data_IF_796094439545
#
_entry.id   IF_796094439545
#
_cell.length_a   1.000
_cell.length_b   1.000
_cell.length_c   1.000
_cell.angle_alpha   90.00
_cell.angle_beta   90.00
_cell.angle_gamma   90.00
#
_symmetry.space_group_name_H-M   'P 1'
#
loop_
_entity.id
_entity.type
_entity.pdbx_description
1 polymer ?
#
# COMPACT_ATOMS: atom_id res chain seq x y z
N UNK A 1 -2.13 -26.05 6.18
CA UNK A 1 -2.31 -24.54 6.34
C UNK A 1 -2.87 -24.35 7.37
N UNK A 2 -2.09 -23.75 8.27
CA UNK A 2 -2.71 -23.45 9.62
C UNK A 2 -2.94 -21.73 9.75
N UNK A 3 -4.53 -21.32 9.59
CA UNK A 3 -4.72 -19.72 9.81
C UNK A 3 -4.59 -19.92 10.84
N UNK A 4 -4.19 -18.96 11.73
CA UNK A 4 -4.17 -18.30 13.62
C UNK A 4 -5.10 -17.20 13.02
N UNK A 5 -6.42 -17.11 13.19
CA UNK A 5 -7.30 -16.20 13.70
C UNK A 5 -7.15 -15.41 15.32
N UNK A 6 -6.38 -14.78 15.44
CA UNK A 6 -6.77 -13.25 16.59
C UNK A 6 -6.91 -11.90 16.06
N UNK A 7 -7.96 -11.49 15.55
CA UNK A 7 -8.36 -10.11 14.43
C UNK A 7 -8.44 -10.51 13.38
N UNK A 8 -9.60 -11.06 12.91
CA UNK A 8 -9.69 -10.87 11.48
C UNK A 8 -10.02 -10.09 10.25
N UNK A 9 -9.07 -9.28 10.44
CA UNK A 9 -8.36 -7.99 9.87
C UNK A 9 -6.66 -8.01 8.64
N UNK A 10 -6.06 -8.93 9.39
CA UNK A 10 -4.84 -9.16 9.08
C UNK A 10 -4.41 -10.73 9.23
N UNK A 11 -4.31 -11.28 8.41
CA UNK A 11 -4.12 -13.08 8.33
C UNK A 11 -2.53 -13.12 8.04
N UNK A 12 -1.89 -13.36 8.42
CA UNK A 12 -0.46 -13.87 8.06
C UNK A 12 -0.14 -15.40 8.08
N UNK A 13 -0.07 -16.19 6.85
CA UNK A 13 0.31 -17.33 6.14
C UNK A 13 1.89 -17.31 6.34
N UNK A 14 2.60 -18.55 7.49
CA UNK A 14 3.88 -19.01 6.72
C UNK A 14 3.73 -19.76 6.89
N UNK A 15 5.10 -20.83 6.64
CA UNK A 15 5.37 -21.65 5.80
C UNK A 15 5.45 -23.18 6.83
N UNK A 16 4.69 -24.32 6.35
CA UNK A 16 4.49 -25.71 7.34
C UNK A 16 5.77 -26.12 7.54
N UNK A 17 6.92 -25.90 6.95
CA UNK A 17 8.35 -26.58 7.23
C UNK A 17 8.80 -25.98 8.38
N UNK A 18 8.39 -24.71 9.16
CA UNK A 18 9.21 -24.38 10.69
C UNK A 18 8.63 -24.82 11.09
N UNK A 19 9.99 -25.27 12.20
CA UNK A 19 9.51 -25.94 13.39
C UNK A 19 8.72 -24.73 14.56
N UNK A 20 8.93 -25.55 15.37
CA UNK A 20 7.34 -24.84 16.69
C UNK A 20 8.65 -23.56 17.17
N UNK A 21 9.95 -23.69 17.88
CA UNK A 21 10.43 -23.06 18.17
C UNK A 21 11.03 -21.65 16.72
N UNK A 22 11.07 -22.13 15.92
CA UNK A 22 11.42 -20.92 14.82
C UNK A 22 9.94 -20.51 14.26
N UNK A 23 8.43 -20.85 14.64
CA UNK A 23 7.11 -20.06 14.30
C UNK A 23 6.86 -19.45 15.78
N UNK A 24 7.09 -19.82 16.59
CA UNK A 24 7.28 -19.01 18.41
C UNK A 24 8.19 -17.90 17.99
N UNK A 25 9.25 -17.75 17.74
CA UNK A 25 10.27 -16.29 16.93
C UNK A 25 9.91 -15.74 16.45
N UNK A 26 9.27 -16.33 14.99
CA UNK A 26 8.87 -15.45 14.26
C UNK A 26 7.36 -14.82 14.59
N UNK A 27 6.25 -15.10 15.60
CA UNK A 27 5.32 -14.93 16.01
C UNK A 27 5.85 -13.98 16.94
N UNK A 28 6.71 -13.51 17.65
CA UNK A 28 7.07 -12.88 18.33
C UNK A 28 7.88 -11.63 17.72
N UNK A 29 8.36 -11.42 16.57
CA UNK A 29 8.74 -10.43 15.56
C UNK A 29 7.57 -10.03 15.19
N UNK A 30 7.00 -10.53 14.29
CA UNK A 30 5.42 -10.33 13.67
C UNK A 30 4.50 -9.47 14.85
N UNK A 31 4.35 -9.85 15.95
CA UNK A 31 3.81 -8.77 17.04
C UNK A 31 4.38 -7.56 17.23
N UNK A 32 5.50 -7.69 17.22
CA UNK A 32 6.01 -6.47 17.79
C UNK A 32 6.23 -5.31 16.66
N UNK A 33 6.74 -6.40 15.53
CA UNK A 33 6.55 -5.18 14.18
C UNK A 33 5.17 -4.97 13.28
N UNK A 34 4.01 -5.21 14.17
CA UNK A 34 2.24 -5.03 13.13
C UNK A 34 2.59 -3.75 13.05
N UNK A 35 2.78 -2.71 13.40
CA UNK A 35 3.00 -1.46 12.92
C UNK A 35 3.57 -1.14 11.52
N UNK A 36 4.88 -1.43 11.62
CA UNK A 36 5.74 -1.61 10.07
C UNK A 36 5.12 -2.52 9.02
N UNK A 37 4.52 -3.60 8.84
CA UNK A 37 3.60 -4.54 7.96
C UNK A 37 3.24 -3.81 7.24
N UNK A 38 2.41 -2.51 7.63
CA UNK A 38 1.99 -2.12 6.26
C UNK A 38 0.09 -2.41 5.92
N UNK A 39 -0.17 -3.07 7.09
CA UNK A 39 -1.20 -4.13 6.95
C UNK A 39 -2.84 -3.32 6.51
N UNK A 40 -2.89 -1.95 6.69
CA UNK A 40 -3.79 -1.23 6.11
C UNK A 40 -3.20 0.12 5.20
N UNK A 41 -3.96 0.85 4.01
CA UNK A 41 -3.19 1.64 3.88
C UNK A 41 -2.98 2.51 4.62
N UNK A 42 -3.65 3.09 5.43
CA UNK A 42 -3.42 4.12 6.74
C UNK A 42 -2.39 3.73 7.41
N UNK A 43 -1.67 2.35 7.35
CA UNK A 43 -0.76 2.23 8.05
C UNK A 43 0.76 2.79 7.35
N UNK A 44 0.61 2.94 6.07
CA UNK A 44 1.42 3.23 5.31
C UNK A 44 2.10 4.75 5.33
N UNK A 45 2.84 5.12 6.30
CA UNK A 45 2.94 6.36 6.42
C UNK A 45 3.75 6.71 4.98
N UNK A 46 2.98 7.87 4.39
CA UNK A 46 3.47 8.52 3.66
C UNK A 46 5.02 9.12 3.44
N UNK A 47 6.15 9.45 2.44
CA UNK A 47 6.89 10.06 2.82
C UNK A 47 6.68 11.47 3.34
N UNK A 48 7.91 12.22 3.97
CA UNK A 48 7.72 13.38 4.44
C UNK A 48 7.84 14.35 3.55
N UNK A 49 7.06 15.15 3.04
CA UNK A 49 7.15 16.05 1.88
C UNK A 49 8.71 16.96 2.41
N UNK A 50 8.90 17.08 3.18
CA UNK A 50 10.24 17.69 3.88
C UNK A 50 11.46 16.82 3.27
N UNK A 51 10.91 15.35 3.39
CA UNK A 51 12.24 15.18 2.83
C UNK A 51 12.81 14.61 1.82
N UNK A 52 11.20 14.83 1.00
CA UNK A 52 11.43 13.98 -0.41
C UNK A 52 11.24 15.00 -1.21
N UNK A 53 11.49 16.00 -1.39
CA UNK A 53 10.20 16.93 -2.66
C UNK A 53 11.63 16.74 -3.61
N UNK A 54 11.13 16.10 -4.48
CA UNK A 54 11.46 15.93 -6.20
C UNK A 54 11.28 17.65 -6.66
N UNK A 55 11.93 18.41 -7.39
CA UNK A 55 11.70 19.69 -8.28
C UNK A 55 12.41 19.15 -9.62
N UNK A 56 10.82 18.63 -10.32
CA UNK A 56 11.03 18.32 -11.94
C UNK A 56 11.17 20.09 -12.84
N UNK A 57 12.31 19.63 -13.17
CA UNK A 57 12.77 20.64 -13.98
C UNK A 57 12.26 21.27 -15.81
N UNK A 58 11.85 22.30 -15.83
CA UNK A 58 11.17 22.51 -16.92
C UNK A 58 11.96 23.26 -18.29
N UNK A 59 12.02 23.05 -19.68
CA UNK A 59 12.16 23.47 -20.46
C UNK A 59 11.54 25.20 -20.67
N UNK A 60 12.69 26.21 -20.10
CA UNK A 60 12.72 28.04 -20.04
C UNK A 60 11.43 28.41 -20.93
N UNK A 61 11.08 27.75 -21.71
CA UNK A 61 9.86 28.33 -23.10
C UNK A 61 8.66 27.26 -22.39
N UNK A 62 8.65 26.55 -21.71
CA UNK A 62 7.59 25.55 -21.42
C UNK A 62 6.56 25.83 -20.78
N UNK A 63 4.96 26.04 -21.70
CA UNK A 63 3.99 26.29 -21.39
C UNK A 63 3.03 25.37 -20.30
N UNK A 64 2.29 25.58 -19.63
CA UNK A 64 1.06 24.91 -19.08
C UNK A 64 0.20 24.36 -20.39
N UNK A 65 -0.10 23.07 -20.30
CA UNK A 65 -1.00 22.92 -21.10
C UNK A 65 -2.32 21.62 -20.75
N UNK A 66 -3.25 22.56 -21.07
CA UNK A 66 -4.75 21.27 -20.44
C UNK A 66 -5.10 20.51 -21.62
N UNK A 67 -4.86 19.09 -21.01
CA UNK A 67 -5.83 18.05 -22.42
C UNK A 67 -7.20 17.98 -22.20
N UNK A 68 -8.31 18.23 -22.86
CA UNK A 68 -9.58 17.74 -22.94
C UNK A 68 -9.46 16.14 -22.05
N UNK A 69 -10.37 15.62 -21.29
CA UNK A 69 -10.53 14.52 -20.53
C UNK A 69 -11.26 13.60 -21.72
N UNK A 70 -10.28 12.37 -21.79
CA UNK A 70 -10.44 11.17 -22.80
C UNK A 70 -11.59 10.64 -21.70
N UNK A 71 -12.81 10.66 -22.93
CA UNK A 71 -14.17 9.44 -22.54
C UNK A 71 -13.70 8.22 -22.38
N UNK A 72 -13.99 7.56 -21.20
CA UNK A 72 -13.80 6.14 -20.82
C UNK A 72 -15.38 5.55 -20.98
N UNK A 73 -15.18 4.26 -21.01
CA UNK A 73 -16.35 3.07 -21.31
C UNK A 73 -16.86 3.28 -19.80
N UNK A 74 -18.20 3.06 -19.65
CA UNK A 74 -18.68 3.10 -18.31
C UNK A 74 -17.94 1.85 -17.21
N UNK A 75 -17.65 1.14 -17.90
CA UNK A 75 -17.28 -0.57 -17.22
C UNK A 75 -15.43 0.16 -16.39
N UNK A 76 -14.88 0.53 -17.29
CA UNK A 76 -13.57 1.05 -16.90
C UNK A 76 -13.59 2.53 -15.98
N UNK A 77 -14.79 3.33 -16.81
CA UNK A 77 -14.59 4.60 -15.49
C UNK A 77 -15.61 4.06 -13.93
N UNK A 78 -15.91 3.21 -13.76
CA UNK A 78 -16.66 2.59 -12.01
C UNK A 78 -15.39 1.58 -11.79
N UNK A 79 -14.40 1.27 -12.63
CA UNK A 79 -13.42 0.84 -11.71
C UNK A 79 -12.27 1.95 -11.75
N UNK A 80 -11.75 2.93 -12.90
CA UNK A 80 -11.29 3.87 -12.37
C UNK A 80 -11.65 4.68 -10.97
N UNK A 81 -12.75 5.17 -10.99
CA UNK A 81 -13.73 5.74 -10.04
C UNK A 81 -13.06 5.19 -8.34
N UNK A 82 -13.19 4.00 -8.52
CA UNK A 82 -13.03 2.84 -7.03
C UNK A 82 -11.39 3.00 -7.16
N UNK A 83 -10.60 2.86 -7.72
CA UNK A 83 -9.33 3.02 -7.50
C UNK A 83 -8.73 4.26 -7.05
N UNK A 84 -9.05 5.41 -7.59
CA UNK A 84 -9.06 6.57 -7.24
C UNK A 84 -9.24 7.29 -5.71
N UNK A 85 -10.74 6.46 -5.30
CA UNK A 85 -11.19 6.50 -3.93
C UNK A 85 -10.05 5.94 -2.97
N UNK A 86 -9.36 5.35 -3.54
CA UNK A 86 -8.29 4.35 -2.26
C UNK A 86 -6.50 4.81 -2.33
N UNK A 87 -6.95 5.91 -3.46
CA UNK A 87 -5.44 7.39 -3.12
C UNK A 87 -5.36 8.28 -3.00
N UNK A 88 -6.91 8.42 -2.45
CA UNK A 88 -7.53 9.44 -1.78
C UNK A 88 -7.79 9.54 -0.19
#
# INVERSE_FOLDING_TARGET
>A
MHTWEKNKQCPVVISSALSIHQEDCLLEVLRRSKKTIGWQITDLKGINPLVCTHHIYMEDEAKPVCQPQRRLNPHTQEVVRAEVLKLL
#
